data_IF_108587634209
#
_entry.id   IF_108587634209
#
_cell.length_a   1.000
_cell.length_b   1.000
_cell.length_c   1.000
_cell.angle_alpha   90.00
_cell.angle_beta   90.00
_cell.angle_gamma   90.00
#
_symmetry.space_group_name_H-M   'P 1'
#
loop_
_entity.id
_entity.type
_entity.pdbx_description
1 polymer ?
#
# COMPACT_ATOMS: atom_id res chain seq x y z
N UNK A 1 -0.82 73.89 58.38
CA UNK A 1 0.30 73.01 57.67
C UNK A 1 -0.88 72.74 56.62
N UNK A 2 -0.50 72.89 54.99
CA UNK A 2 -1.03 72.29 54.17
C UNK A 2 -0.22 71.11 53.44
N UNK A 3 -1.27 70.09 53.97
CA UNK A 3 -0.87 68.73 53.38
C UNK A 3 -1.41 68.59 51.72
N UNK A 4 -0.45 68.32 50.70
CA UNK A 4 -0.41 68.38 49.04
C UNK A 4 -0.38 67.13 48.86
N UNK A 5 -2.21 66.68 48.97
CA UNK A 5 -2.14 65.34 48.15
C UNK A 5 -1.94 64.83 46.45
N UNK A 6 -1.25 64.32 46.34
CA UNK A 6 -0.65 64.26 44.80
C UNK A 6 -1.70 63.44 44.16
N UNK A 7 -2.82 64.00 43.32
CA UNK A 7 -4.07 63.00 42.87
C UNK A 7 -3.25 62.13 41.66
N UNK A 8 -3.80 60.80 41.76
CA UNK A 8 -3.47 59.71 41.18
C UNK A 8 -3.66 60.12 39.71
N UNK A 9 -2.85 59.62 38.79
CA UNK A 9 -3.04 60.10 36.97
C UNK A 9 -4.34 59.15 36.77
N UNK A 10 -5.80 59.51 36.76
CA UNK A 10 -6.65 59.17 36.05
C UNK A 10 -6.82 58.16 34.87
N UNK A 11 -5.11 58.11 33.94
CA UNK A 11 -5.03 58.31 32.47
C UNK A 11 -4.53 56.39 33.07
N UNK A 12 -4.04 55.98 33.76
CA UNK A 12 -3.42 54.56 33.86
C UNK A 12 -4.56 53.41 34.02
N UNK A 13 -5.59 53.67 34.93
CA UNK A 13 -6.94 52.47 34.71
C UNK A 13 -7.30 52.72 33.25
N UNK A 14 -7.60 53.86 32.47
CA UNK A 14 -7.95 54.08 30.74
C UNK A 14 -7.07 52.91 29.70
N UNK A 15 -5.87 53.01 30.06
CA UNK A 15 -5.08 52.35 29.15
C UNK A 15 -5.05 50.76 29.57
N UNK A 16 -5.21 50.36 31.03
CA UNK A 16 -5.39 49.35 31.43
C UNK A 16 -6.31 48.55 30.81
N UNK A 17 -7.86 49.52 30.48
CA UNK A 17 -9.13 48.67 30.09
C UNK A 17 -8.82 48.68 29.06
N UNK A 18 -8.48 49.45 27.84
CA UNK A 18 -8.00 49.74 26.59
C UNK A 18 -7.75 48.34 25.89
N UNK A 19 -6.44 48.24 26.70
CA UNK A 19 -5.62 47.08 26.51
C UNK A 19 -6.20 45.78 27.07
N UNK A 20 -6.50 45.74 27.60
CA UNK A 20 -7.86 44.25 28.17
C UNK A 20 -8.96 44.00 27.17
N UNK A 21 -9.34 45.36 26.78
CA UNK A 21 -10.27 44.84 25.33
C UNK A 21 -9.68 44.49 23.91
N UNK A 22 -8.55 45.22 23.63
CA UNK A 22 -8.36 45.09 22.34
C UNK A 22 -7.52 43.22 22.61
N UNK A 23 -6.81 43.06 23.83
CA UNK A 23 -6.69 41.36 24.04
C UNK A 23 -7.71 40.84 23.99
N UNK A 24 -9.13 40.78 24.56
CA UNK A 24 -10.06 40.04 24.50
C UNK A 24 -10.79 40.21 22.42
N UNK A 25 -10.35 41.13 22.31
CA UNK A 25 -11.11 41.33 20.49
C UNK A 25 -9.85 40.40 20.14
N UNK A 26 -8.68 40.32 20.18
CA UNK A 26 -7.98 39.59 19.66
C UNK A 26 -8.01 38.27 19.63
N UNK A 27 -8.40 37.62 20.72
CA UNK A 27 -8.41 36.78 21.27
C UNK A 27 -9.91 36.06 20.42
N UNK A 28 -10.79 37.16 20.77
CA UNK A 28 -12.44 36.17 20.20
C UNK A 28 -11.92 35.93 18.36
N UNK A 29 -11.47 37.35 17.91
CA UNK A 29 -10.66 37.00 16.30
C UNK A 29 -10.29 35.58 16.05
N UNK A 30 -9.13 35.22 16.91
CA UNK A 30 -8.22 34.59 16.35
C UNK A 30 -8.62 33.10 16.73
N UNK A 31 -9.95 32.85 18.11
CA UNK A 31 -10.80 31.93 18.11
C UNK A 31 -11.64 31.05 16.79
N UNK A 32 -11.99 32.33 16.22
CA UNK A 32 -13.02 32.28 15.26
C UNK A 32 -12.30 31.94 13.96
N UNK A 33 -10.91 32.17 13.66
CA UNK A 33 -9.98 31.95 12.30
C UNK A 33 -9.31 31.41 13.04
N UNK A 34 -8.95 30.91 14.17
CA UNK A 34 -8.19 29.46 14.60
C UNK A 34 -8.00 28.39 13.51
N UNK A 35 -7.53 27.43 13.49
CA UNK A 35 -7.71 26.34 12.60
C UNK A 35 -8.70 24.87 13.33
N UNK A 36 -9.26 25.47 14.38
CA UNK A 36 -10.45 24.69 15.28
C UNK A 36 -11.89 25.78 15.15
N UNK A 37 -11.93 26.26 14.51
CA UNK A 37 -13.48 27.19 14.11
C UNK A 37 -14.31 26.44 14.04
N UNK A 38 -15.37 26.71 14.57
CA UNK A 38 -16.91 25.64 14.06
C UNK A 38 -17.08 25.15 12.35
N UNK A 39 -16.33 26.23 11.32
CA UNK A 39 -16.30 25.67 10.24
C UNK A 39 -15.27 24.63 9.91
N UNK A 40 -14.14 24.67 10.32
CA UNK A 40 -13.32 23.55 10.08
C UNK A 40 -13.46 22.55 10.89
N UNK A 41 -14.44 22.20 11.64
CA UNK A 41 -14.65 20.73 12.50
C UNK A 41 -15.06 19.86 11.75
N UNK A 42 -16.23 20.50 10.18
CA UNK A 42 -16.59 19.69 9.11
C UNK A 42 -15.60 18.88 8.06
N UNK A 43 -14.45 19.91 8.06
CA UNK A 43 -13.26 19.55 7.53
C UNK A 43 -12.25 18.27 7.44
N UNK A 44 -12.13 18.60 9.53
CA UNK A 44 -11.70 17.56 10.04
C UNK A 44 -11.96 16.11 10.18
N UNK A 45 -13.69 16.18 10.28
CA UNK A 45 -14.18 14.81 10.02
C UNK A 45 -14.18 14.52 8.62
N UNK A 46 -13.99 14.75 7.87
CA UNK A 46 -13.94 14.01 6.83
C UNK A 46 -12.64 14.19 6.05
N UNK A 47 -11.16 14.60 6.85
CA UNK A 47 -10.14 14.10 6.86
C UNK A 47 -9.73 12.95 8.13
N UNK A 48 -10.08 12.64 9.23
CA UNK A 48 -10.54 11.82 9.86
C UNK A 48 -11.27 10.97 8.89
N UNK A 49 -12.23 10.27 8.41
CA UNK A 49 -13.08 9.58 7.46
C UNK A 49 -12.16 9.12 6.63
N UNK A 50 -11.45 10.01 5.90
CA UNK A 50 -10.74 9.51 4.58
C UNK A 50 -9.30 8.99 5.22
N UNK A 51 -8.75 9.54 6.03
CA UNK A 51 -7.74 8.43 6.74
C UNK A 51 -8.34 7.07 7.72
N UNK A 52 -9.79 6.98 7.86
CA UNK A 52 -9.83 5.70 8.49
C UNK A 52 -9.71 4.79 7.36
N UNK A 53 -10.52 5.26 6.18
CA UNK A 53 -11.05 4.35 4.99
C UNK A 53 -9.28 3.53 4.68
N UNK A 54 -8.09 4.51 4.10
CA UNK A 54 -7.20 4.41 4.29
C UNK A 54 -6.62 3.49 5.00
N UNK A 55 -6.46 3.48 6.29
CA UNK A 55 -5.90 2.53 7.66
C UNK A 55 -6.64 1.42 7.52
N UNK A 56 -8.14 1.09 6.89
CA UNK A 56 -9.10 0.11 6.87
C UNK A 56 -8.39 -0.66 5.42
N UNK A 57 -7.91 0.08 4.85
CA UNK A 57 -7.85 -0.36 2.73
C UNK A 57 -5.92 -0.87 3.31
N UNK A 58 -5.05 -0.37 3.83
CA UNK A 58 -3.84 -0.60 4.43
C UNK A 58 -4.03 -2.29 4.93
N UNK A 59 -4.60 -2.27 6.30
CA UNK A 59 -5.17 -3.16 7.06
C UNK A 59 -5.43 -4.56 6.35
N UNK A 60 -6.39 -4.20 5.40
CA UNK A 60 -6.54 -5.46 4.86
C UNK A 60 -5.52 -6.01 3.84
N UNK A 61 -4.65 -5.44 3.39
CA UNK A 61 -3.93 -5.52 2.24
C UNK A 61 -2.37 -6.49 3.29
N UNK A 62 -2.53 -6.05 4.87
CA UNK A 62 -1.56 -6.26 5.27
C UNK A 62 -1.81 -7.75 5.90
N UNK A 63 -3.47 -7.77 6.05
CA UNK A 63 -3.97 -9.07 6.90
C UNK A 63 -3.63 -10.12 5.46
N UNK A 64 -4.03 -9.97 4.30
CA UNK A 64 -3.82 -10.66 2.98
C UNK A 64 -2.39 -10.98 2.81
N UNK A 65 -0.91 -10.48 2.94
CA UNK A 65 0.17 -10.56 3.06
C UNK A 65 0.59 -11.48 4.34
N UNK A 66 0.18 -10.80 5.33
CA UNK A 66 0.45 -12.20 6.49
C UNK A 66 -0.05 -13.08 6.56
N UNK A 67 -1.41 -13.48 6.15
CA UNK A 67 -1.65 -14.73 5.22
C UNK A 67 -1.04 -15.78 4.69
N UNK A 68 -0.63 -14.78 3.35
CA UNK A 68 0.33 -15.64 2.58
C UNK A 68 1.43 -15.99 3.53
N UNK A 69 1.97 -14.99 4.30
CA UNK A 69 3.42 -15.13 5.15
C UNK A 69 3.25 -16.40 5.77
N UNK A 70 1.97 -16.69 6.56
CA UNK A 70 1.97 -17.66 7.30
C UNK A 70 1.78 -19.34 6.51
N UNK A 71 1.31 -19.32 5.60
CA UNK A 71 1.14 -20.44 4.40
C UNK A 71 2.75 -20.81 4.00
N UNK A 72 3.58 -19.46 3.88
CA UNK A 72 4.97 -19.43 3.45
C UNK A 72 6.22 -19.90 5.17
N UNK A 73 5.17 -20.43 6.05
CA UNK A 73 6.29 -20.00 7.54
C UNK A 73 7.39 -21.35 7.39
N UNK A 74 8.21 -21.39 7.68
CA UNK A 74 9.33 -22.62 7.57
C UNK A 74 9.58 -23.46 8.75
N UNK A 75 8.96 -23.06 9.65
CA UNK A 75 8.46 -24.05 10.52
C UNK A 75 8.30 -25.48 10.03
N UNK A 76 7.28 -25.38 9.15
CA UNK A 76 6.71 -26.67 8.23
C UNK A 76 7.48 -26.76 6.97
N UNK A 77 7.85 -25.78 6.46
CA UNK A 77 8.23 -25.60 4.99
C UNK A 77 9.80 -26.63 4.83
N UNK A 78 9.52 -27.62 4.11
CA UNK A 78 10.74 -27.93 3.95
C UNK A 78 11.98 -27.39 3.04
N UNK A 79 13.37 -27.63 3.75
CA UNK A 79 14.54 -26.90 3.21
C UNK A 79 14.67 -27.64 1.81
N UNK A 80 14.53 -28.36 1.95
CA UNK A 80 14.71 -28.91 0.36
C UNK A 80 13.89 -28.52 -0.75
N UNK A 81 12.69 -28.07 -0.67
CA UNK A 81 11.77 -27.42 -1.34
C UNK A 81 12.54 -26.07 -1.65
N UNK A 82 12.48 -25.18 -0.59
CA UNK A 82 13.53 -24.24 -1.26
C UNK A 82 15.13 -23.97 -1.94
N UNK A 83 15.53 -25.50 -1.53
CA UNK A 83 16.93 -25.23 -2.88
C UNK A 83 16.03 -25.97 -4.10
N UNK A 84 15.53 -26.90 -4.05
CA UNK A 84 15.20 -27.49 -5.45
C UNK A 84 14.38 -25.98 -6.43
N UNK A 85 14.02 -24.90 -5.24
CA UNK A 85 13.02 -23.68 -6.28
C UNK A 85 14.65 -23.19 -6.49
N UNK A 86 15.06 -22.83 -5.64
CA UNK A 86 16.82 -22.03 -5.94
C UNK A 86 17.02 -22.70 -7.48
N UNK A 87 17.34 -23.50 -6.91
CA UNK A 87 17.86 -24.45 -8.30
C UNK A 87 17.01 -24.51 -9.44
N UNK A 88 15.68 -24.55 -9.95
CA UNK A 88 15.08 -24.27 -10.49
C UNK A 88 15.34 -22.64 -10.98
N UNK A 89 15.25 -21.45 -10.68
CA UNK A 89 15.52 -20.48 -10.89
C UNK A 89 16.50 -20.46 -11.53
N UNK A 90 17.70 -20.80 -10.84
CA UNK A 90 19.06 -20.65 -11.38
C UNK A 90 19.32 -21.89 -12.78
N UNK A 91 18.36 -22.45 -13.33
CA UNK A 91 17.98 -23.46 -14.56
C UNK A 91 19.31 -24.22 -14.06
N UNK A 92 19.41 -24.76 -13.04
CA UNK A 92 20.29 -25.87 -12.35
C UNK A 92 19.76 -27.23 -12.03
N UNK A 93 19.92 -28.47 -12.24
CA UNK A 93 19.70 -29.72 -12.11
C UNK A 93 20.79 -30.56 -11.47
N UNK A 94 20.63 -31.60 -10.78
CA UNK A 94 21.66 -32.55 -10.36
C UNK A 94 21.18 -33.82 -11.72
N UNK A 95 22.35 -34.64 -12.09
CA UNK A 95 22.60 -35.54 -12.48
C UNK A 95 21.49 -36.75 -12.58
N UNK A 96 20.91 -36.40 -11.18
CA UNK A 96 19.36 -38.02 -10.74
C UNK A 96 18.50 -37.01 -11.04
N UNK A 97 18.35 -35.83 -11.20
CA UNK A 97 17.19 -34.60 -11.77
C UNK A 97 15.95 -35.65 -12.63
N UNK A 98 14.81 -35.79 -12.76
CA UNK A 98 13.98 -35.96 -13.45
C UNK A 98 13.21 -34.14 -14.06
N UNK A 99 13.46 -34.21 -15.40
CA UNK A 99 13.11 -32.28 -16.07
C UNK A 99 12.25 -32.90 -16.82
N UNK A 100 10.86 -32.15 -16.10
CA UNK A 100 9.30 -32.14 -17.15
C UNK A 100 9.46 -30.59 -17.74
N UNK A 101 9.77 -30.38 -19.13
CA UNK A 101 9.54 -29.24 -19.76
C UNK A 101 8.39 -29.06 -20.01
N UNK A 102 7.82 -27.89 -19.68
CA UNK A 102 6.49 -26.97 -19.60
C UNK A 102 6.14 -26.34 -21.03
N UNK A 103 4.99 -26.26 -21.51
CA UNK A 103 5.02 -25.33 -22.66
C UNK A 103 4.28 -23.98 -22.02
N UNK A 104 5.22 -22.83 -22.17
CA UNK A 104 4.90 -21.49 -21.56
C UNK A 104 3.23 -21.07 -22.00
N UNK A 105 2.68 -21.65 -22.91
CA UNK A 105 1.14 -21.01 -23.54
C UNK A 105 0.11 -21.71 -22.79
N UNK A 106 0.63 -23.20 -22.48
CA UNK A 106 -0.76 -24.19 -22.24
C UNK A 106 -0.44 -25.15 -21.20
N UNK A 107 0.85 -24.96 -20.29
CA UNK A 107 1.26 -25.15 -18.90
C UNK A 107 1.31 -26.86 -19.14
N UNK A 108 1.65 -27.31 -20.33
CA UNK A 108 1.34 -29.06 -20.52
C UNK A 108 2.40 -29.08 -20.48
N UNK A 109 3.23 -30.80 -19.97
CA UNK A 109 4.24 -30.97 -20.72
C UNK A 109 4.76 -31.31 -22.27
N UNK A 110 6.11 -30.90 -22.42
CA UNK A 110 6.48 -30.66 -23.85
C UNK A 110 7.11 -32.53 -24.44
N UNK A 111 7.00 -33.30 -23.05
CA UNK A 111 6.71 -34.40 -23.64
C UNK A 111 5.71 -35.08 -24.08
N UNK A 112 5.41 -35.44 -25.12
CA UNK A 112 4.55 -36.47 -25.20
C UNK A 112 3.15 -36.27 -26.83
N UNK A 113 3.70 -35.08 -27.65
CA UNK A 113 2.96 -35.03 -28.73
C UNK A 113 3.58 -35.98 -29.43
N UNK A 114 3.69 -37.05 -29.59
CA UNK A 114 3.73 -38.13 -30.65
C UNK A 114 2.27 -37.95 -31.15
N UNK A 115 2.30 -37.13 -32.04
CA UNK A 115 1.72 -36.63 -33.45
C UNK A 115 1.56 -38.22 -33.94
N UNK A 116 0.84 -39.59 -33.73
CA UNK A 116 0.79 -40.23 -34.52
C UNK A 116 0.41 -39.74 -35.70
N UNK A 117 1.14 -39.53 -36.82
CA UNK A 117 0.51 -38.95 -38.35
C UNK A 117 -0.41 -40.29 -38.67
N UNK A 118 -1.77 -40.08 -39.06
CA UNK A 118 -2.44 -40.93 -39.33
C UNK A 118 -1.93 -41.38 -41.11
N UNK A 119 -1.84 -42.42 -41.21
CA UNK A 119 -0.97 -42.78 -42.62
C UNK A 119 -1.73 -42.24 -43.75
N UNK A 120 -2.56 -41.64 -43.60
CA UNK A 120 -3.51 -40.61 -44.92
C UNK A 120 -3.20 -39.34 -44.88
N UNK A 121 -2.25 -38.56 -43.66
CA UNK A 121 -1.43 -37.95 -43.90
C UNK A 121 -0.45 -37.53 -44.80
N UNK A 122 0.16 -38.67 -44.25
CA UNK A 122 1.83 -39.22 -44.49
C UNK A 122 1.52 -39.96 -45.82
N UNK A 123 1.19 -40.24 -46.57
CA UNK A 123 0.35 -40.57 -48.12
C UNK A 123 0.46 -39.35 -48.68
N UNK A 124 -0.36 -37.99 -48.29
CA UNK A 124 -0.55 -36.99 -48.81
C UNK A 124 0.82 -36.03 -48.83
N UNK A 125 1.96 -36.20 -47.64
CA UNK A 125 2.92 -35.44 -47.99
C UNK A 125 3.74 -36.29 -48.72
N UNK A 126 3.65 -37.23 -48.82
CA UNK A 126 4.78 -38.13 -49.75
C UNK A 126 4.76 -37.99 -50.93
N UNK A 127 3.19 -37.54 -51.40
CA UNK A 127 2.40 -37.60 -52.73
C UNK A 127 2.93 -36.41 -53.36
N UNK A 128 2.51 -35.10 -52.71
CA UNK A 128 2.91 -33.85 -52.55
C UNK A 128 4.39 -33.59 -53.03
N UNK A 129 5.65 -34.09 -52.25
CA UNK A 129 7.01 -34.04 -52.57
C UNK A 129 7.28 -35.24 -53.64
N UNK A 130 6.65 -35.87 -54.21
CA UNK A 130 6.71 -36.73 -55.61
C UNK A 130 6.57 -36.02 -56.61
N UNK A 131 5.61 -34.60 -56.83
CA UNK A 131 5.47 -33.82 -58.05
C UNK A 131 6.34 -32.70 -58.15
N UNK A 132 8.00 -32.95 -57.29
CA UNK A 132 8.86 -31.87 -58.00
C UNK A 132 9.56 -32.90 -58.94
#
# INVERSE_FOLDING_TARGET
MPTRLKRPPFWRPLGFTASLLAFQFYLGYSAISGQFGIESREQIKAEIEILEDRSAALQAELDAYKHRISLMNPRHLDPDLITERARALLNMANADDILIMINPENGKPISGQFVELIDDELISIIQADSTL
#
